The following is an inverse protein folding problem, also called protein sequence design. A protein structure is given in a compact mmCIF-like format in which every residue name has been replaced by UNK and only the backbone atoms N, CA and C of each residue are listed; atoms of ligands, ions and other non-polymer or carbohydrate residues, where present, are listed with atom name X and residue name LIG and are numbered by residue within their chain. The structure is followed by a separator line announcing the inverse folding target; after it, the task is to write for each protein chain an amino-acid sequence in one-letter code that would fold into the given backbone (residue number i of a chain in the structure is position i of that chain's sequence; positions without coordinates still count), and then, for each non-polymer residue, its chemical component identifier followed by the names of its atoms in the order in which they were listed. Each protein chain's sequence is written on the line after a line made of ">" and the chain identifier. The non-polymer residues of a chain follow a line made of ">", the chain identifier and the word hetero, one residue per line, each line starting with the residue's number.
data_IF_457178403143
#
_entry.id   IF_457178403143
#
_cell.length_a   1.000
_cell.length_b   1.000
_cell.length_c   1.000
_cell.angle_alpha   90.00
_cell.angle_beta   90.00
_cell.angle_gamma   90.00
#
_symmetry.space_group_name_H-M   'P 1'
#
loop_
_entity.id
_entity.type
_entity.pdbx_description
1 polymer ?
#
# COMPACT_ATOMS: atom_id res chain seq x y z
N UNK A 1 -59.51 13.58 33.68
CA UNK A 1 -59.91 12.11 34.57
C UNK A 1 -58.89 11.69 34.02
N UNK A 2 -57.68 11.31 35.33
CA UNK A 2 -57.50 9.95 36.04
C UNK A 2 -57.57 8.46 35.43
N UNK A 3 -56.27 8.19 35.66
CA UNK A 3 -55.41 7.92 36.63
C UNK A 3 -54.24 7.01 36.25
N UNK A 4 -52.35 7.64 35.97
CA UNK A 4 -51.62 6.94 37.10
C UNK A 4 -51.62 5.35 37.72
N UNK A 5 -50.89 5.08 37.68
CA UNK A 5 -50.05 4.01 38.60
C UNK A 5 -48.97 3.59 37.79
N UNK A 6 -47.64 2.86 37.69
CA UNK A 6 -46.87 2.74 38.86
C UNK A 6 -46.65 1.27 39.21
N UNK A 7 -45.56 0.50 39.78
CA UNK A 7 -44.34 1.31 39.92
C UNK A 7 -43.08 0.26 40.24
N UNK A 8 -42.23 -0.04 40.38
CA UNK A 8 -40.59 -0.04 41.22
C UNK A 8 -40.11 -1.53 40.59
N UNK A 9 -39.13 -1.77 41.10
CA UNK A 9 -38.51 -3.26 40.92
C UNK A 9 -36.59 -2.53 40.82
N UNK A 10 -36.07 -1.77 42.03
CA UNK A 10 -34.73 -1.96 42.51
C UNK A 10 -34.39 -3.27 43.30
N UNK A 11 -32.74 -3.99 42.70
CA UNK A 11 -32.33 -4.61 43.40
C UNK A 11 -31.12 -5.30 42.76
N UNK A 12 -29.86 -5.03 42.99
CA UNK A 12 -28.74 -4.55 43.63
C UNK A 12 -28.04 -6.15 43.82
N UNK A 13 -26.98 -6.08 43.65
CA UNK A 13 -25.63 -6.94 44.40
C UNK A 13 -24.86 -7.94 44.01
N UNK A 14 -23.61 -9.09 44.62
CA UNK A 14 -22.25 -8.35 44.44
C UNK A 14 -21.16 -8.91 44.13
N UNK A 15 -20.20 -8.43 44.19
CA UNK A 15 -18.63 -9.20 44.55
C UNK A 15 -18.30 -10.28 44.17
N UNK A 16 -17.24 -11.23 44.19
CA UNK A 16 -15.88 -10.87 45.02
C UNK A 16 -14.81 -11.68 44.40
N UNK A 17 -13.23 -10.68 45.27
CA UNK A 17 -12.04 -12.05 45.39
C UNK A 17 -11.22 -12.86 44.31
N UNK A 18 -10.34 -13.62 44.18
CA UNK A 18 -8.69 -13.44 45.08
C UNK A 18 -7.69 -13.29 44.11
N UNK A 19 -6.35 -12.60 44.13
CA UNK A 19 -5.45 -13.75 45.30
C UNK A 19 -4.77 -14.18 44.46
N UNK A 20 -3.10 -13.86 44.25
CA UNK A 20 -2.34 -14.79 43.59
C UNK A 20 -0.73 -14.30 43.48
N UNK A 21 -0.42 -14.45 44.49
CA UNK A 21 1.05 -14.74 45.22
C UNK A 21 2.07 -15.39 44.35
N UNK A 22 3.43 -15.40 43.85
CA UNK A 22 4.51 -16.38 43.90
C UNK A 22 5.03 -16.55 43.08
N UNK A 23 6.60 -16.39 43.28
CA UNK A 23 7.73 -16.35 44.02
C UNK A 23 9.28 -16.23 43.31
N UNK A 24 9.61 -15.59 43.83
CA UNK A 24 11.28 -15.14 43.68
C UNK A 24 11.93 -16.97 43.61
N UNK A 25 13.51 -17.01 42.55
CA UNK A 25 14.66 -17.17 42.75
C UNK A 25 15.33 -17.63 41.87
N UNK A 26 16.27 -17.11 41.08
CA UNK A 26 18.19 -17.09 41.41
C UNK A 26 18.60 -18.45 41.28
N UNK A 27 19.30 -18.79 40.36
CA UNK A 27 20.34 -19.73 40.22
C UNK A 27 21.31 -18.84 39.63
N UNK A 28 22.35 -18.75 39.82
CA UNK A 28 23.49 -18.16 39.47
C UNK A 28 24.71 -18.68 39.36
N UNK A 29 25.81 -18.78 38.03
CA UNK A 29 27.47 -19.08 38.37
C UNK A 29 27.36 -20.72 37.57
N UNK A 30 28.87 -20.61 37.00
CA UNK A 30 29.73 -20.55 36.65
C UNK A 30 30.00 -21.36 35.75
N UNK A 31 31.37 -21.19 34.55
CA UNK A 31 32.07 -20.66 34.82
C UNK A 31 33.46 -21.24 33.65
N UNK A 32 34.54 -20.99 33.34
CA UNK A 32 35.53 -21.56 32.81
C UNK A 32 36.24 -21.58 31.20
N UNK A 33 36.90 -20.85 30.81
CA UNK A 33 38.06 -20.67 29.63
C UNK A 33 38.36 -22.05 29.83
N UNK A 34 38.99 -22.35 28.45
CA UNK A 34 40.58 -21.96 27.81
C UNK A 34 40.40 -22.33 26.17
N UNK A 35 41.07 -21.86 25.45
CA UNK A 35 42.14 -21.35 25.13
C UNK A 35 43.31 -22.53 24.15
N UNK A 36 43.53 -22.21 23.15
CA UNK A 36 44.01 -22.56 22.52
C UNK A 36 44.84 -23.60 21.81
N UNK A 37 45.13 -23.58 20.65
CA UNK A 37 46.00 -23.93 19.70
C UNK A 37 46.27 -23.77 17.83
N UNK A 38 47.14 -22.93 17.50
CA UNK A 38 47.02 -23.23 16.42
C UNK A 38 48.37 -24.22 15.71
N UNK A 39 47.86 -25.20 14.84
CA UNK A 39 49.52 -25.71 14.39
C UNK A 39 48.84 -25.45 12.58
N UNK A 40 49.94 -25.40 11.84
CA UNK A 40 49.78 -25.13 10.70
C UNK A 40 50.82 -26.99 10.20
N UNK A 41 50.03 -27.30 9.40
CA UNK A 41 50.73 -28.49 7.90
C UNK A 41 49.90 -27.86 6.87
N UNK A 42 51.38 -28.24 5.61
CA UNK A 42 51.08 -27.47 4.69
C UNK A 42 50.95 -28.84 3.56
N UNK A 43 50.09 -28.18 2.56
CA UNK A 43 49.93 -29.12 1.20
C UNK A 43 49.86 -30.63 1.08
N UNK A 44 48.91 -30.60 0.34
CA UNK A 44 48.42 -31.62 -0.54
C UNK A 44 47.74 -30.78 -2.03
N UNK A 45 48.51 -30.50 -3.02
CA UNK A 45 47.75 -29.96 -3.96
C UNK A 45 47.49 -31.27 -4.57
N UNK A 46 45.93 -30.79 -4.54
CA UNK A 46 45.21 -32.08 -5.98
C UNK A 46 44.67 -31.04 -7.14
N UNK A 47 45.14 -31.37 -8.26
CA UNK A 47 44.82 -30.32 -9.62
C UNK A 47 43.26 -30.87 -9.72
N UNK A 48 42.42 -30.44 -9.83
CA UNK A 48 40.76 -30.24 -9.80
C UNK A 48 41.09 -28.89 -11.00
N UNK A 49 41.36 -29.39 -11.72
CA UNK A 49 40.34 -28.40 -12.92
C UNK A 49 39.15 -27.92 -12.74
N UNK A 50 39.53 -26.61 -12.67
CA UNK A 50 37.84 -25.73 -12.75
C UNK A 50 36.69 -26.27 -13.67
N UNK A 51 35.68 -26.56 -13.21
CA UNK A 51 34.57 -26.50 -13.91
C UNK A 51 34.46 -25.26 -14.36
N UNK A 52 33.84 -25.09 -15.69
CA UNK A 52 33.40 -23.86 -16.08
C UNK A 52 31.93 -23.39 -15.51
N UNK A 53 32.10 -21.99 -14.70
CA UNK A 53 31.15 -21.53 -14.21
C UNK A 53 29.94 -21.51 -14.83
N UNK A 54 28.59 -22.19 -14.27
CA UNK A 54 27.38 -22.30 -14.68
C UNK A 54 27.03 -20.51 -15.31
N UNK A 55 27.30 -20.87 -16.60
CA UNK A 55 27.12 -19.50 -17.48
C UNK A 55 25.85 -19.07 -16.86
N UNK A 56 25.64 -17.95 -15.87
CA UNK A 56 24.27 -17.06 -15.64
C UNK A 56 24.11 -16.58 -16.69
N UNK A 57 23.00 -17.00 -17.43
CA UNK A 57 22.36 -16.28 -18.57
C UNK A 57 21.91 -14.87 -17.70
N UNK A 58 21.93 -14.10 -18.49
CA UNK A 58 21.33 -12.92 -17.93
C UNK A 58 19.94 -12.42 -17.59
N UNK A 59 19.28 -13.42 -19.14
CA UNK A 59 18.07 -13.31 -19.21
C UNK A 59 17.07 -14.01 -18.74
N UNK A 60 17.57 -15.22 -17.55
CA UNK A 60 17.24 -15.92 -16.43
C UNK A 60 16.51 -15.23 -15.18
N UNK A 61 17.50 -13.80 -14.92
CA UNK A 61 17.11 -12.94 -13.64
C UNK A 61 16.29 -12.06 -13.82
N UNK A 62 15.31 -12.42 -14.41
CA UNK A 62 14.07 -11.41 -14.89
C UNK A 62 13.22 -12.01 -13.51
N UNK A 63 13.02 -11.76 -12.01
CA UNK A 63 12.23 -11.64 -11.61
C UNK A 63 11.46 -10.38 -11.97
N UNK A 64 10.31 -9.81 -11.79
CA UNK A 64 9.63 -9.09 -12.36
C UNK A 64 10.15 -7.55 -11.54
N UNK A 65 10.54 -6.78 -12.66
CA UNK A 65 11.19 -5.13 -12.71
C UNK A 65 9.65 -4.23 -11.99
N UNK A 66 8.97 -5.05 -10.46
CA UNK A 66 8.04 -4.34 -9.72
C UNK A 66 9.22 -3.57 -9.01
N UNK A 67 9.00 -2.58 -8.66
CA UNK A 67 9.61 -0.81 -8.25
C UNK A 67 10.44 -1.50 -6.61
N UNK A 68 10.51 -3.09 -6.61
CA UNK A 68 10.94 -3.24 -5.05
C UNK A 68 12.55 -3.83 -5.50
N UNK A 69 13.14 -4.55 -6.31
CA UNK A 69 13.73 -4.35 -6.85
C UNK A 69 15.34 -4.05 -6.16
N UNK A 70 15.51 -2.98 -5.64
CA UNK A 70 16.65 -1.99 -4.76
C UNK A 70 17.79 -2.86 -3.56
N UNK A 71 18.86 -2.79 -3.68
CA UNK A 71 19.44 -2.82 -2.75
C UNK A 71 19.34 -1.87 -1.66
N UNK A 72 19.09 -1.84 -0.53
CA UNK A 72 18.61 -0.70 -0.03
C UNK A 72 19.77 0.47 0.36
N UNK A 73 19.41 1.35 0.35
CA UNK A 73 20.67 2.87 0.75
C UNK A 73 20.78 2.60 2.16
N UNK A 74 21.98 3.15 2.26
CA UNK A 74 22.71 3.30 3.75
C UNK A 74 21.78 4.28 5.37
N UNK A 75 20.80 3.59 5.01
CA UNK A 75 20.03 3.97 6.73
C UNK A 75 20.56 3.13 7.60
N UNK A 76 21.03 3.96 8.58
CA UNK A 76 22.06 3.10 9.94
C UNK A 76 20.53 2.26 10.60
N UNK A 77 19.39 3.14 10.63
CA UNK A 77 18.20 2.01 11.06
C UNK A 77 18.03 0.44 10.40
N UNK A 78 18.04 0.86 9.08
CA UNK A 78 17.80 -0.54 8.09
C UNK A 78 19.38 -0.83 8.50
N UNK A 79 20.28 -0.82 8.85
CA UNK A 79 20.93 -1.19 8.89
C UNK A 79 21.34 -2.07 9.88
N UNK A 80 20.64 -1.97 11.04
CA UNK A 80 20.44 -2.25 12.66
C UNK A 80 19.48 -3.44 12.39
N UNK A 81 18.51 -2.55 11.72
CA UNK A 81 17.48 -3.72 11.21
C UNK A 81 17.68 -5.37 10.97
N UNK A 82 18.29 -5.12 9.66
CA UNK A 82 19.13 -6.73 8.76
C UNK A 82 19.98 -6.93 9.91
N UNK A 83 20.98 -6.48 10.66
CA UNK A 83 21.87 -7.32 11.55
C UNK A 83 20.89 -7.64 12.46
N UNK A 84 20.02 -7.27 13.27
CA UNK A 84 19.06 -8.15 14.42
C UNK A 84 18.40 -9.28 13.57
N UNK A 85 17.67 -9.16 12.57
CA UNK A 85 17.25 -10.49 11.85
C UNK A 85 17.90 -11.52 11.45
N UNK A 86 19.03 -11.07 10.57
CA UNK A 86 20.14 -12.03 10.70
C UNK A 86 20.32 -13.02 11.73
N UNK A 87 20.69 -12.48 12.89
CA UNK A 87 20.87 -13.13 14.16
C UNK A 87 19.63 -13.97 15.20
N UNK A 88 18.96 -13.15 14.58
CA UNK A 88 17.30 -13.87 15.39
C UNK A 88 16.54 -14.76 14.55
N UNK A 89 16.90 -14.66 12.99
CA UNK A 89 15.78 -15.45 12.48
C UNK A 89 16.87 -16.20 11.20
N UNK A 90 17.67 -17.86 10.96
CA UNK A 90 18.00 -18.21 10.58
C UNK A 90 17.48 -18.21 8.94
N UNK A 91 16.53 -18.48 9.20
CA UNK A 91 15.37 -18.43 7.79
C UNK A 91 15.51 -16.96 6.93
N UNK A 92 16.24 -16.06 7.60
CA UNK A 92 16.39 -14.66 7.33
C UNK A 92 17.04 -14.29 5.60
N UNK A 93 16.59 -14.73 4.44
CA UNK A 93 16.77 -14.12 3.27
C UNK A 93 16.60 -12.77 2.94
N UNK A 94 17.22 -12.38 1.89
CA UNK A 94 17.41 -11.05 1.63
C UNK A 94 16.86 -11.00 -0.02
N UNK A 95 16.60 -12.17 -0.29
CA UNK A 95 16.08 -11.98 -1.60
C UNK A 95 14.70 -11.25 -1.33
N UNK A 96 14.19 -10.37 -2.04
CA UNK A 96 12.96 -9.67 -2.05
C UNK A 96 12.46 -8.90 -0.92
N UNK A 97 13.47 -8.64 0.03
CA UNK A 97 13.14 -7.73 1.13
C UNK A 97 13.06 -6.38 1.04
N UNK A 98 11.65 -5.83 1.72
CA UNK A 98 11.63 -4.37 2.05
C UNK A 98 11.47 -4.20 3.30
N UNK A 99 11.53 -3.10 3.66
CA UNK A 99 11.91 -2.17 4.75
C UNK A 99 10.38 -1.15 4.94
N UNK A 100 10.49 -0.63 5.48
CA UNK A 100 9.64 0.28 5.73
C UNK A 100 10.02 1.23 7.02
N UNK A 101 10.22 2.50 7.52
CA UNK A 101 10.19 2.91 8.34
C UNK A 101 9.55 4.53 9.02
N UNK A 102 9.32 4.55 9.98
CA UNK A 102 8.42 5.37 10.53
C UNK A 102 7.99 5.42 12.01
N UNK A 103 7.44 6.69 12.98
CA UNK A 103 6.99 6.46 14.13
C UNK A 103 5.90 5.58 14.35
N UNK A 104 5.80 4.16 14.72
CA UNK A 104 4.58 3.53 14.32
C UNK A 104 3.83 3.41 15.99
N UNK A 105 4.86 3.26 16.75
CA UNK A 105 3.95 3.54 18.33
C UNK A 105 4.15 4.85 18.63
N UNK A 106 4.16 5.55 17.89
CA UNK A 106 3.78 7.09 18.72
C UNK A 106 4.97 7.43 19.87
N UNK A 107 5.62 6.91 19.97
CA UNK A 107 6.89 7.54 21.28
C UNK A 107 8.31 8.62 20.14
N UNK A 108 7.48 9.03 19.51
CA UNK A 108 8.55 10.07 18.85
C UNK A 108 9.66 9.41 18.25
N UNK A 109 9.93 8.15 17.91
CA UNK A 109 11.70 7.22 17.24
C UNK A 109 10.63 6.68 15.99
N UNK A 110 11.77 6.96 15.05
CA UNK A 110 11.40 5.90 13.76
C UNK A 110 11.39 4.23 14.29
N UNK A 111 10.85 3.75 14.24
CA UNK A 111 10.38 1.79 14.50
C UNK A 111 10.56 1.40 12.82
N UNK A 112 10.75 0.52 12.27
CA UNK A 112 11.47 -0.82 11.51
C UNK A 112 9.94 -1.49 11.14
N UNK A 113 9.18 -1.61 9.65
CA UNK A 113 8.75 -3.35 10.02
C UNK A 113 9.42 -3.74 8.20
N UNK A 114 9.80 -4.86 8.46
CA UNK A 114 10.18 -5.60 7.69
C UNK A 114 9.59 -6.69 6.91
N UNK A 115 9.25 -6.45 6.08
CA UNK A 115 8.88 -7.87 4.89
C UNK A 115 10.30 -9.01 4.56
N UNK A 116 10.16 -9.33 4.39
CA UNK A 116 10.96 -10.37 3.30
C UNK A 116 9.94 -12.35 3.57
N UNK A 117 10.50 -12.75 2.06
CA UNK A 117 10.00 -13.87 1.93
C UNK A 117 11.10 -15.04 2.58
N UNK A 118 9.86 -16.08 2.18
CA UNK A 118 10.70 -17.40 3.02
C UNK A 118 10.59 -18.47 1.83
N UNK A 119 11.48 -18.76 1.10
CA UNK A 119 11.78 -19.88 0.20
C UNK A 119 12.54 -20.79 0.68
N UNK A 120 12.86 -21.95 -0.33
CA UNK A 120 13.94 -22.95 -0.45
C UNK A 120 15.22 -21.99 -0.71
N UNK A 121 16.39 -23.18 -0.83
CA UNK A 121 17.48 -22.47 -1.24
C UNK A 121 17.74 -22.90 -2.80
N UNK A 122 17.45 -21.37 -3.67
CA UNK A 122 17.68 -21.57 -5.10
C UNK A 122 15.74 -21.53 -5.53
N UNK A 123 15.17 -21.50 -4.54
CA UNK A 123 13.71 -21.13 -5.41
C UNK A 123 14.01 -19.53 -6.28
N UNK A 124 13.53 -19.30 -6.99
CA UNK A 124 13.69 -18.07 -7.75
C UNK A 124 12.44 -17.25 -6.92
N UNK A 125 11.41 -17.73 -6.44
CA UNK A 125 10.19 -16.89 -6.21
C UNK A 125 9.86 -17.65 -4.25
N UNK A 126 9.37 -17.11 -3.96
CA UNK A 126 8.77 -17.31 -1.89
C UNK A 126 7.29 -18.00 -2.13
N UNK A 127 6.69 -18.64 -1.58
CA UNK A 127 6.09 -19.37 -1.54
C UNK A 127 4.90 -18.67 -0.09
N UNK A 128 5.87 -17.64 1.05
CA UNK A 128 4.91 -17.14 1.89
C UNK A 128 6.01 -15.72 2.19
N UNK A 129 5.08 -14.78 2.72
CA UNK A 129 6.01 -13.73 3.07
C UNK A 129 6.38 -13.67 4.50
N UNK A 130 7.58 -12.90 5.56
CA UNK A 130 7.15 -12.43 7.02
C UNK A 130 7.08 -11.58 7.38
N UNK A 131 6.21 -10.82 8.11
CA UNK A 131 6.42 -9.82 8.63
C UNK A 131 7.02 -9.41 10.24
N UNK A 132 7.81 -8.71 10.12
CA UNK A 132 8.74 -8.22 11.26
C UNK A 132 8.64 -6.81 11.72
N UNK A 133 8.49 -6.62 12.81
CA UNK A 133 8.65 -5.58 13.26
C UNK A 133 9.50 -4.99 14.60
N UNK A 134 10.42 -4.12 14.53
CA UNK A 134 11.65 -3.44 15.22
C UNK A 134 10.87 -2.30 15.98
N UNK A 135 10.42 -2.05 16.89
CA UNK A 135 10.41 -0.74 17.70
C UNK A 135 11.65 -0.12 18.06
N UNK A 136 11.65 1.18 18.06
CA UNK A 136 13.00 2.26 18.23
C UNK A 136 13.12 2.21 20.01
N UNK A 137 13.77 1.59 21.12
CA UNK A 137 13.74 1.83 22.01
C UNK A 137 15.29 2.50 22.61
N UNK A 138 15.50 2.94 23.72
CA UNK A 138 16.64 3.51 24.54
C UNK A 138 17.81 2.96 24.09
N UNK A 139 17.80 1.47 23.99
CA UNK A 139 19.16 0.79 23.98
C UNK A 139 18.85 -0.04 22.31
N UNK A 140 18.36 1.02 21.34
CA UNK A 140 18.78 0.46 19.82
C UNK A 140 16.80 -0.35 19.63
N UNK A 141 16.97 -0.68 18.52
CA UNK A 141 15.85 -1.28 17.69
C UNK A 141 15.93 -2.69 18.68
N UNK A 142 14.43 -2.98 19.05
CA UNK A 142 14.09 -3.95 19.68
C UNK A 142 13.00 -5.07 18.89
N UNK A 143 13.50 -5.98 18.69
CA UNK A 143 12.60 -7.44 17.85
C UNK A 143 11.51 -7.71 18.36
N UNK A 144 10.22 -7.56 17.79
CA UNK A 144 9.34 -7.88 18.50
C UNK A 144 8.60 -9.29 17.94
N UNK A 145 7.92 -9.80 18.49
CA UNK A 145 7.00 -11.23 18.09
C UNK A 145 6.81 -11.49 16.55
N UNK A 146 6.80 -12.22 15.83
CA UNK A 146 6.56 -12.33 14.65
C UNK A 146 4.98 -11.82 14.30
N UNK A 147 4.75 -11.00 13.63
CA UNK A 147 3.12 -10.46 13.07
C UNK A 147 2.50 -10.90 11.99
N UNK A 148 3.45 -11.99 11.29
CA UNK A 148 3.06 -12.25 10.24
C UNK A 148 1.24 -12.94 10.32
N UNK A 149 1.11 -13.51 11.13
CA UNK A 149 -0.88 -13.90 11.20
C UNK A 149 -1.59 -12.96 11.35
N UNK A 150 -1.10 -11.61 11.71
CA UNK A 150 -1.92 -10.42 11.49
C UNK A 150 -2.86 -10.24 9.49
N UNK A 151 -1.95 -10.77 8.95
CA UNK A 151 -1.97 -10.58 7.66
C UNK A 151 -2.74 -11.70 6.89
N UNK A 152 -4.54 -11.49 6.62
CA UNK A 152 -4.68 -12.36 5.76
C UNK A 152 -4.47 -13.22 4.42
N UNK A 153 -3.82 -12.21 3.64
CA UNK A 153 -3.31 -12.88 2.69
C UNK A 153 -2.31 -12.75 2.44
N UNK A 154 -1.12 -12.72 1.03
CA UNK A 154 0.25 -12.50 0.77
C UNK A 154 0.40 -11.24 1.20
N UNK A 155 1.27 -11.11 2.25
CA UNK A 155 1.52 -9.39 2.44
C UNK A 155 2.43 -8.28 2.17
N UNK A 156 2.46 -7.47 1.60
CA UNK A 156 3.13 -6.41 1.19
C UNK A 156 2.85 -5.05 1.91
N UNK A 157 4.20 -4.57 2.74
CA UNK A 157 4.34 -3.37 3.31
C UNK A 157 4.47 -2.27 2.30
N UNK A 158 4.37 -0.96 2.57
CA UNK A 158 4.04 0.24 1.78
C UNK A 158 4.48 1.23 2.74
N UNK A 159 4.39 1.46 3.55
CA UNK A 159 4.52 2.69 4.38
C UNK A 159 4.29 2.80 6.24
N UNK A 160 4.90 3.13 7.37
CA UNK A 160 4.48 3.48 8.38
C UNK A 160 4.10 5.31 8.15
N UNK A 161 2.95 5.70 8.16
CA UNK A 161 2.47 7.08 8.64
C UNK A 161 1.45 7.12 9.50
N UNK A 162 1.81 7.92 10.06
CA UNK A 162 0.75 9.23 11.02
C UNK A 162 0.59 7.98 12.00
N UNK A 163 1.64 7.04 12.64
CA UNK A 163 1.43 5.92 13.73
C UNK A 163 0.88 4.58 12.77
N UNK A 164 0.56 4.70 11.70
CA UNK A 164 0.16 3.48 10.78
C UNK A 164 0.84 3.01 10.18
N UNK A 165 1.21 1.03 10.06
CA UNK A 165 1.07 0.56 9.16
C UNK A 165 0.22 0.51 8.03
N UNK A 166 0.68 0.79 6.59
CA UNK A 166 0.09 0.53 5.33
C UNK A 166 0.47 -0.44 4.51
N UNK A 167 -0.39 -1.47 3.98
CA UNK A 167 -0.15 -2.89 3.83
C UNK A 167 -0.73 -3.43 3.07
N UNK A 168 -0.49 -4.14 1.55
CA UNK A 168 -1.52 -4.48 0.85
C UNK A 168 -1.33 -6.21 1.45
N UNK A 169 -3.04 -6.66 0.69
CA UNK A 169 -3.02 -8.49 1.06
C UNK A 169 -2.77 -8.91 -0.41
N UNK A 170 -2.10 -9.27 -0.69
CA UNK A 170 -1.75 -9.67 -2.43
C UNK A 170 -2.41 -11.19 -2.42
N UNK A 171 -2.32 -11.42 -3.72
CA UNK A 171 -3.42 -13.01 -3.79
C UNK A 171 -2.58 -14.34 -4.01
N UNK A 172 -1.62 -14.16 -3.94
CA UNK A 172 -0.04 -15.27 -4.05
C UNK A 172 1.17 -14.44 -3.94
N UNK A 173 2.14 -15.00 -3.01
CA UNK A 173 3.34 -14.38 -2.87
C UNK A 173 4.17 -15.41 -3.94
N UNK A 174 3.78 -16.29 -4.89
CA UNK A 174 4.35 -17.00 -5.48
C UNK A 174 4.57 -16.32 -7.24
N UNK A 175 3.50 -15.20 -7.47
CA UNK A 175 2.91 -14.84 -8.79
C UNK A 175 4.01 -13.93 -8.97
N UNK A 176 4.50 -13.81 -10.31
CA UNK A 176 4.85 -12.59 -10.64
C UNK A 176 4.56 -10.99 -10.68
N UNK A 177 3.31 -10.89 -11.01
CA UNK A 177 2.31 -9.68 -10.69
C UNK A 177 0.99 -9.69 -9.97
N UNK A 178 1.07 -10.09 -8.81
CA UNK A 178 -0.10 -10.76 -7.90
C UNK A 178 -1.11 -9.42 -8.08
N UNK A 179 -2.09 -9.60 -7.91
CA UNK A 179 -3.59 -8.65 -7.70
C UNK A 179 -3.88 -8.08 -6.45
N UNK A 180 -3.83 -7.11 -6.26
CA UNK A 180 -4.20 -6.55 -4.75
C UNK A 180 -5.74 -7.08 -4.53
N UNK A 181 -6.00 -7.88 -3.16
CA UNK A 181 -7.17 -8.33 -3.10
C UNK A 181 -7.73 -7.24 -1.63
N UNK A 182 -6.75 -6.62 -0.88
CA UNK A 182 -6.88 -5.44 0.08
C UNK A 182 -6.26 -5.06 0.45
N UNK A 183 -6.31 -3.42 1.05
CA UNK A 183 -5.30 -2.42 1.22
C UNK A 183 -5.74 -2.34 2.56
N UNK A 184 -4.69 -2.90 3.56
CA UNK A 184 -5.02 -2.77 5.26
C UNK A 184 -4.16 -1.38 5.92
N UNK A 185 -4.99 -0.80 7.18
CA UNK A 185 -4.06 -0.18 7.55
C UNK A 185 -4.13 -0.81 9.26
N UNK A 186 -2.96 -0.97 9.33
CA UNK A 186 -2.49 -1.05 11.40
C UNK A 186 -2.37 -0.54 12.21
N UNK A 187 -2.74 -0.16 13.06
CA UNK A 187 -1.96 0.69 14.64
C UNK A 187 -1.21 -0.81 15.58
N UNK A 188 -0.05 -0.23 15.88
CA UNK A 188 0.68 -0.83 17.06
C UNK A 188 -0.28 -0.50 18.32
N UNK A 189 -0.63 -1.83 18.73
CA UNK A 189 -1.15 -1.49 20.02
C UNK A 189 -1.07 -2.94 21.48
N UNK A 190 -0.85 -2.90 22.12
CA UNK A 190 -0.72 -3.95 23.38
C UNK A 190 0.80 -4.34 22.85
N UNK A 191 1.35 -4.22 22.13
CA UNK A 191 2.84 -4.98 21.39
C UNK A 191 2.28 -6.23 20.42
N UNK A 192 0.91 -5.61 19.56
CA UNK A 192 0.87 -6.35 18.48
C UNK A 192 0.24 -5.30 17.16
N UNK A 193 0.48 -5.90 16.23
CA UNK A 193 -0.34 -4.93 15.04
C UNK A 193 -1.59 -5.42 15.07
N UNK A 194 -2.71 -4.18 15.44
CA UNK A 194 -4.26 -4.68 15.00
C UNK A 194 -4.68 -4.16 14.13
N UNK A 195 -5.36 -4.75 13.19
CA UNK A 195 -5.77 -4.57 11.64
C UNK A 195 -7.02 -2.99 12.04
N UNK A 196 -6.84 -1.93 11.77
CA UNK A 196 -7.58 -0.64 11.92
C UNK A 196 -8.91 -0.30 10.79
N UNK A 197 -8.17 -0.30 9.66
CA UNK A 197 -9.15 -0.57 8.71
C UNK A 197 -8.24 -1.65 7.20
N UNK A 198 -9.70 -1.81 6.27
CA UNK A 198 -9.16 -2.53 5.04
C UNK A 198 -10.71 -2.07 4.47
N UNK A 199 -9.93 -1.85 3.04
CA UNK A 199 -10.39 -1.42 1.86
C UNK A 199 -10.53 -2.39 0.93
N UNK A 200 -11.55 -3.02 -0.15
CA UNK A 200 -11.15 -3.52 -1.41
C UNK A 200 -11.14 -2.43 -2.32
N UNK A 201 -10.55 -2.79 -3.60
CA UNK A 201 -10.44 -2.21 -5.00
C UNK A 201 -11.00 -1.24 -4.92
N UNK A 202 -12.83 -1.44 -4.88
CA UNK A 202 -14.17 -0.40 -5.13
C UNK A 202 -13.64 0.64 -3.90
N UNK A 203 -13.42 0.43 -2.88
CA UNK A 203 -13.46 0.97 -1.68
C UNK A 203 -12.47 2.12 -1.94
N UNK A 204 -11.26 1.39 -2.47
CA UNK A 204 -9.69 2.29 -2.27
C UNK A 204 -10.09 3.62 -3.52
N UNK A 205 -10.80 2.70 -4.14
CA UNK A 205 -10.66 4.02 -5.71
C UNK A 205 -11.80 5.09 -4.96
N UNK A 206 -12.67 5.08 -4.74
CA UNK A 206 -13.98 5.55 -3.59
C UNK A 206 -12.99 6.84 -2.30
N UNK A 207 -12.42 5.98 -1.86
CA UNK A 207 -11.61 6.92 -1.08
C UNK A 207 -10.73 7.71 -1.47
N UNK A 208 -9.94 7.46 -2.59
CA UNK A 208 -8.73 8.39 -3.24
C UNK A 208 -9.95 9.53 -4.20
N UNK A 209 -10.79 9.01 -4.94
CA UNK A 209 -11.43 10.05 -5.78
C UNK A 209 -11.93 11.24 -4.83
N UNK A 210 -12.04 10.35 -3.45
CA UNK A 210 -12.89 11.21 -2.19
C UNK A 210 -11.76 12.55 -1.71
N UNK A 211 -10.61 11.92 -1.67
CA UNK A 211 -9.21 12.57 -1.38
C UNK A 211 -9.04 13.68 -2.11
N UNK A 212 -8.94 13.42 -3.70
CA UNK A 212 -9.01 14.26 -4.53
C UNK A 212 -9.88 15.64 -4.78
N UNK A 213 -11.17 15.03 -4.49
CA UNK A 213 -12.01 16.52 -4.21
C UNK A 213 -11.93 17.14 -3.02
N UNK A 214 -11.61 16.53 -2.21
CA UNK A 214 -11.28 17.63 -0.82
C UNK A 214 -9.90 18.17 -0.89
N UNK A 215 -9.15 17.52 -1.95
CA UNK A 215 -7.57 18.77 -2.15
C UNK A 215 -7.90 19.76 -2.97
N UNK A 216 -9.00 19.65 -3.71
CA UNK A 216 -9.61 20.41 -4.63
C UNK A 216 -10.32 21.64 -3.86
N UNK A 217 -11.58 21.34 -3.08
CA UNK A 217 -11.71 22.28 -1.80
C UNK A 217 -11.12 22.81 -1.41
N UNK A 218 -10.20 22.38 -1.11
CA UNK A 218 -8.95 23.18 -0.30
C UNK A 218 -7.76 23.62 -0.78
N UNK A 219 -7.91 23.97 -2.04
CA UNK A 219 -7.42 24.01 -2.87
C UNK A 219 -5.30 23.88 -2.70
N UNK A 220 -5.40 22.42 -2.63
CA UNK A 220 -4.26 21.53 -2.08
C UNK A 220 -3.86 21.12 -3.37
N UNK A 221 -3.57 21.86 -4.40
CA UNK A 221 -3.14 21.44 -6.14
C UNK A 221 -1.77 20.21 -5.94
N UNK A 222 -1.15 20.35 -5.10
CA UNK A 222 0.44 19.52 -4.93
C UNK A 222 -0.17 18.09 -4.92
N UNK A 223 -0.98 17.85 -4.08
CA UNK A 223 -2.20 17.12 -3.60
C UNK A 223 -2.73 16.25 -4.56
N UNK A 224 -3.39 16.85 -5.45
CA UNK A 224 -4.12 16.67 -6.82
C UNK A 224 -2.98 16.26 -7.93
N UNK A 225 -2.37 16.81 -7.88
CA UNK A 225 -0.92 16.42 -9.42
C UNK A 225 -0.77 15.19 -9.07
N UNK A 226 0.02 14.79 -7.85
CA UNK A 226 0.30 13.62 -7.80
C UNK A 226 -0.45 12.43 -8.45
N UNK A 227 -2.38 12.41 -8.69
CA UNK A 227 -2.98 11.76 -8.77
C UNK A 227 -3.14 11.89 -10.30
N UNK A 228 -2.75 12.92 -10.98
CA UNK A 228 -2.68 13.42 -12.09
C UNK A 228 -1.64 12.84 -13.47
N UNK A 229 -0.90 12.08 -12.71
CA UNK A 229 0.75 11.52 -13.31
C UNK A 229 -0.12 9.81 -13.72
N UNK A 230 0.71 9.55 -14.66
CA UNK A 230 0.62 8.02 -15.34
C UNK A 230 0.60 7.54 -14.82
N UNK A 231 1.92 7.19 -14.10
CA UNK A 231 2.15 5.68 -13.10
C UNK A 231 2.88 6.25 -11.78
N UNK A 232 3.31 5.68 -11.10
CA UNK A 232 4.25 5.59 -9.64
C UNK A 232 5.72 6.38 -10.12
N UNK A 233 6.24 6.95 -9.38
CA UNK A 233 7.44 7.46 -9.55
C UNK A 233 8.55 6.47 -9.50
N UNK A 234 9.42 6.17 -10.42
CA UNK A 234 10.38 5.26 -10.73
C UNK A 234 11.14 5.55 -9.30
N UNK A 235 11.07 4.88 -8.39
CA UNK A 235 11.91 5.02 -7.04
C UNK A 235 13.62 5.52 -7.02
N UNK A 236 14.22 6.64 -6.41
CA UNK A 236 15.67 7.19 -6.51
C UNK A 236 15.66 7.61 -7.73
N UNK A 237 14.15 8.71 -8.92
CA UNK A 237 13.77 9.86 -9.22
C UNK A 237 14.28 10.66 -8.16
N UNK A 238 15.65 11.34 -8.37
CA UNK A 238 16.51 12.10 -7.46
C UNK A 238 15.79 13.61 -7.83
N UNK A 239 15.08 14.67 -6.93
CA UNK A 239 14.42 15.34 -7.36
C UNK A 239 15.24 16.44 -8.23
N UNK A 240 16.59 16.19 -8.63
CA UNK A 240 17.58 17.47 -9.56
C UNK A 240 17.65 16.78 -10.49
N UNK A 241 16.68 15.68 -11.18
CA UNK A 241 16.40 15.16 -12.76
C UNK A 241 14.84 15.42 -12.85
N UNK A 242 13.89 15.71 -12.52
CA UNK A 242 12.50 15.81 -12.33
C UNK A 242 12.45 16.82 -13.48
N UNK A 243 13.78 18.08 -13.59
CA UNK A 243 13.64 18.71 -14.22
C UNK A 243 13.50 18.88 -16.08
N UNK A 244 13.80 17.17 -16.11
CA UNK A 244 14.27 17.60 -17.84
C UNK A 244 13.55 16.35 -18.13
N UNK A 245 12.30 15.90 -17.63
CA UNK A 245 11.46 14.89 -18.45
C UNK A 245 10.26 16.04 -18.90
N UNK A 246 10.26 15.92 -20.03
CA UNK A 246 8.70 16.66 -20.72
C UNK A 246 7.63 16.50 -19.55
N UNK A 247 6.72 17.67 -19.04
CA UNK A 247 5.23 17.44 -18.47
C UNK A 247 4.76 16.14 -18.96
N UNK A 248 4.42 15.21 -18.15
CA UNK A 248 3.79 13.89 -18.01
C UNK A 248 2.99 14.28 -18.92
N UNK A 249 2.49 13.40 -20.49
CA UNK A 249 1.25 13.67 -21.29
C UNK A 249 0.09 13.80 -20.97
N UNK A 250 -0.24 12.87 -19.77
CA UNK A 250 -1.29 12.77 -18.71
C UNK A 250 -1.38 14.05 -17.96
N UNK A 251 -0.60 14.63 -17.56
CA UNK A 251 -0.80 15.70 -16.99
C UNK A 251 -1.19 17.35 -17.74
N UNK A 252 -0.66 17.08 -19.11
CA UNK A 252 -1.22 17.93 -19.55
C UNK A 252 -2.33 17.49 -20.49
N UNK A 253 -2.81 16.15 -20.67
CA UNK A 253 -4.44 15.79 -21.02
C UNK A 253 -4.94 16.59 -19.56
N UNK A 254 -4.89 16.78 -18.66
CA UNK A 254 -6.02 16.90 -17.35
C UNK A 254 -5.80 18.30 -17.67
N UNK A 255 -4.82 19.11 -18.02
CA UNK A 255 -4.67 20.75 -18.26
C UNK A 255 -6.21 21.52 -18.85
N UNK A 256 -6.78 21.36 -19.59
CA UNK A 256 -8.05 21.71 -20.03
C UNK A 256 -9.54 21.53 -18.61
N UNK A 257 -9.09 20.07 -18.19
CA UNK A 257 -10.38 19.72 -17.51
C UNK A 257 -10.29 20.58 -16.20
N UNK A 258 -8.85 20.80 -15.67
CA UNK A 258 -8.19 21.57 -14.28
C UNK A 258 -7.81 22.96 -14.42
N UNK A 259 -8.46 23.71 -15.98
CA UNK A 259 -7.40 25.04 -16.12
C UNK A 259 -7.91 26.44 -15.30
N UNK A 260 -9.37 26.30 -14.63
CA UNK A 260 -9.69 27.71 -14.44
C UNK A 260 -10.39 27.09 -13.05
N UNK A 261 -10.52 28.19 -11.84
CA UNK A 261 -11.56 28.01 -10.57
C UNK A 261 -12.76 26.79 -11.15
N UNK A 262 -13.76 27.23 -12.19
CA UNK A 262 -14.89 26.99 -12.13
C UNK A 262 -14.67 25.44 -12.93
N UNK A 263 -13.59 25.11 -13.99
CA UNK A 263 -13.80 23.82 -13.95
C UNK A 263 -13.52 22.89 -12.71
N UNK A 264 -12.49 23.02 -12.06
CA UNK A 264 -12.02 22.36 -10.93
C UNK A 264 -13.64 22.13 -10.10
N UNK A 265 -14.20 23.03 -9.70
CA UNK A 265 -15.27 23.15 -8.92
C UNK A 265 -16.51 22.44 -9.31
N UNK A 266 -16.59 22.18 -10.91
CA UNK A 266 -17.57 21.58 -11.24
C UNK A 266 -17.10 19.48 -11.29
N UNK A 267 -15.47 19.51 -11.45
CA UNK A 267 -15.34 18.00 -11.11
C UNK A 267 -15.57 17.71 -9.64
N UNK A 268 -15.30 18.78 -8.64
CA UNK A 268 -15.24 18.50 -7.28
C UNK A 268 -17.04 18.34 -6.83
N UNK A 269 -18.10 18.83 -7.52
CA UNK A 269 -18.84 18.78 -7.58
C UNK A 269 -19.94 17.78 -8.37
N UNK A 270 -19.19 17.21 -9.18
CA UNK A 270 -19.48 16.01 -9.62
C UNK A 270 -19.31 14.81 -9.08
N UNK A 271 -18.15 14.52 -7.98
CA UNK A 271 -17.56 13.79 -7.36
C UNK A 271 -18.24 13.59 -6.41
N UNK A 272 -18.80 15.16 -5.49
CA UNK A 272 -19.67 15.19 -4.99
C UNK A 272 -21.10 14.60 -4.90
N UNK A 273 -21.68 14.67 -5.85
CA UNK A 273 -23.46 14.47 -5.80
C UNK A 273 -23.24 12.41 -6.44
N UNK A 274 -22.54 12.15 -7.24
CA UNK A 274 -22.14 10.46 -7.53
C UNK A 274 -21.80 10.30 -6.22
N UNK A 275 -21.05 10.66 -5.24
CA UNK A 275 -20.03 10.11 -3.92
C UNK A 275 -21.57 10.06 -3.02
N UNK A 276 -22.70 10.54 -3.38
CA UNK A 276 -24.00 10.37 -2.33
C UNK A 276 -24.88 9.34 -2.77
N UNK A 277 -24.71 8.91 -4.49
CA UNK A 277 -25.48 7.99 -4.87
C UNK A 277 -24.63 6.81 -4.39
N UNK A 278 -25.60 5.29 -4.34
CA UNK A 278 -25.49 4.44 -4.09
C UNK A 278 -24.74 3.55 -5.97
N UNK A 279 -23.79 2.88 -5.36
CA UNK A 279 -23.37 2.21 -6.99
C UNK A 279 -23.87 0.82 -7.16
N UNK A 280 -24.46 1.10 -8.10
CA UNK A 280 -24.95 -0.03 -8.66
C UNK A 280 -24.23 -0.87 -9.03
N UNK A 281 -24.47 -2.17 -8.86
CA UNK A 281 -23.85 -3.41 -9.02
C UNK A 281 -23.85 -3.18 -10.66
N UNK A 282 -22.89 -3.39 -11.70
CA UNK A 282 -23.48 -4.05 -13.27
C UNK A 282 -23.29 -5.53 -13.46
N UNK A 283 -21.87 -5.92 -12.78
CA UNK A 283 -21.40 -7.27 -12.89
C UNK A 283 -20.44 -7.44 -11.58
N UNK A 284 -19.99 -8.92 -11.20
CA UNK A 284 -18.88 -9.01 -9.89
C UNK A 284 -17.96 -7.94 -10.00
N UNK A 285 -16.94 -6.99 -10.86
CA UNK A 285 -16.35 -6.81 -10.90
C UNK A 285 -16.51 -5.28 -11.29
N UNK A 286 -17.94 -5.04 -11.60
CA UNK A 286 -18.08 -3.30 -12.28
C UNK A 286 -19.13 -2.72 -11.66
N UNK A 287 -18.84 -1.26 -11.38
CA UNK A 287 -20.20 -0.39 -10.24
C UNK A 287 -20.36 0.60 -10.91
N UNK A 288 -21.90 1.14 -11.26
CA UNK A 288 -22.12 2.56 -11.79
C UNK A 288 -22.62 2.90 -10.54
N UNK A 289 -22.54 4.50 -10.73
CA UNK A 289 -23.44 5.85 -10.21
C UNK A 289 -23.31 6.46 -11.20
N UNK A 290 -25.12 6.63 -12.24
CA UNK A 290 -25.30 7.78 -12.64
C UNK A 290 -26.28 8.93 -11.90
N UNK A 291 -26.20 9.73 -12.96
CA UNK A 291 -27.82 11.14 -12.53
C UNK A 291 -27.70 11.65 -13.37
N UNK A 292 -28.82 11.81 -14.44
CA UNK A 292 -29.03 12.46 -15.42
C UNK A 292 -30.16 13.83 -15.06
N UNK A 293 -29.74 14.75 -15.68
CA UNK A 293 -30.06 16.09 -15.77
C UNK A 293 -31.04 16.48 -16.96
N UNK A 294 -32.13 16.64 -16.93
CA UNK A 294 -33.04 16.39 -18.12
C UNK A 294 -32.89 17.93 -19.09
N UNK A 295 -32.38 19.17 -18.30
CA UNK A 295 -32.50 20.52 -18.86
C UNK A 295 -31.93 21.49 -18.05
N UNK A 296 -31.72 22.54 -18.64
CA UNK A 296 -30.76 23.71 -17.99
C UNK A 296 -29.27 23.67 -18.24
N UNK A 297 -28.49 24.54 -17.18
CA UNK A 297 -26.82 25.15 -17.50
C UNK A 297 -26.16 23.10 -17.43
N UNK A 298 -27.09 22.62 -16.93
CA UNK A 298 -26.02 21.61 -16.29
C UNK A 298 -26.28 20.33 -16.97
N UNK A 299 -27.59 20.46 -18.00
CA UNK A 299 -28.63 19.24 -18.14
C UNK A 299 -27.04 18.18 -19.18
N UNK A 300 -27.61 17.23 -18.76
CA UNK A 300 -26.42 15.95 -19.38
C UNK A 300 -26.11 14.45 -18.61
N UNK A 301 -25.85 13.57 -18.40
CA UNK A 301 -25.57 12.54 -18.07
C UNK A 301 -24.05 13.03 -16.53
N UNK A 302 -23.99 12.69 -15.24
CA UNK A 302 -23.28 12.43 -14.75
C UNK A 302 -22.60 10.82 -14.02
N UNK A 303 -21.26 10.32 -14.72
CA UNK A 303 -21.23 8.65 -14.21
C UNK A 303 -20.04 9.25 -13.59
N UNK A 304 -19.88 7.71 -12.88
CA UNK A 304 -18.98 7.07 -12.01
C UNK A 304 -19.09 5.40 -12.30
N UNK A 305 -18.11 5.21 -13.08
CA UNK A 305 -17.91 3.79 -13.72
C UNK A 305 -16.48 3.50 -12.48
N UNK A 306 -16.88 2.35 -12.07
CA UNK A 306 -15.91 1.44 -11.53
C UNK A 306 -15.58 0.09 -12.22
N UNK A 307 -13.95 0.09 -12.86
CA UNK A 307 -14.08 -1.66 -13.24
C UNK A 307 -12.72 -2.59 -12.13
N UNK A 308 -13.10 -2.94 -11.37
CA UNK A 308 -12.20 -3.82 -10.65
C UNK A 308 -11.45 -5.06 -11.16
N UNK A 309 -11.43 -5.20 -12.30
CA UNK A 309 -10.81 -6.87 -13.05
C UNK A 309 -11.29 -6.67 -14.36
N UNK A 310 -10.28 -4.90 -15.01
CA UNK A 310 -10.31 -4.96 -16.08
C UNK A 310 -9.23 -5.94 -17.24
N UNK A 311 -9.97 -5.20 -18.18
CA UNK A 311 -9.03 -7.08 -19.19
C UNK A 311 -7.64 -6.46 -19.04
N UNK A 312 -7.20 -5.10 -19.61
CA UNK A 312 -5.42 -4.91 -19.13
C UNK A 312 -5.30 -4.32 -17.73
N UNK A 313 -5.11 -5.89 -17.43
CA UNK A 313 -4.87 -6.04 -15.40
C UNK A 313 -3.22 -5.53 -15.25
N UNK A 314 -2.40 -5.17 -16.57
CA UNK A 314 -1.04 -5.06 -16.18
C UNK A 314 -0.51 -3.65 -16.98
N UNK A 315 -0.05 -3.08 -16.92
CA UNK A 315 0.61 -1.92 -17.75
C UNK A 315 1.84 -1.66 -17.30
N UNK A 316 2.73 -1.56 -19.19
CA UNK A 316 4.19 -0.35 -18.59
C UNK A 316 3.94 0.54 -18.62
N UNK A 317 4.68 0.78 -18.00
CA UNK A 317 4.57 2.85 -17.71
C UNK A 317 6.55 3.02 -17.18
N UNK A 318 7.11 3.92 -18.48
CA UNK A 318 8.33 4.18 -18.04
C UNK A 318 9.52 2.92 -18.35
N UNK A 319 9.23 1.46 -18.83
CA UNK A 319 9.90 0.34 -18.63
C UNK A 319 9.62 -0.18 -17.16
N UNK A 320 8.38 -0.26 -16.70
CA UNK A 320 7.98 -1.02 -15.38
C UNK A 320 6.71 -1.18 -15.66
N UNK A 321 6.30 -2.81 -15.25
CA UNK A 321 5.30 -3.64 -15.56
C UNK A 321 4.54 -3.06 -14.50
N UNK A 322 3.50 -3.10 -14.20
CA UNK A 322 2.89 -2.55 -12.76
C UNK A 322 1.05 -3.18 -13.22
N UNK A 323 0.66 -3.71 -12.06
CA UNK A 323 -0.65 -4.36 -12.00
C UNK A 323 -1.81 -3.29 -11.88
N UNK A 324 -3.15 -3.22 -12.82
CA UNK A 324 -4.28 -2.49 -12.49
C UNK A 324 -4.63 -3.10 -11.55
N UNK A 325 -5.22 -2.78 -10.32
CA UNK A 325 -6.37 -3.44 -9.26
C UNK A 325 -7.88 -3.11 -9.80
N UNK A 326 -7.85 -1.88 -10.26
CA UNK A 326 -8.86 -0.94 -10.69
C UNK A 326 -8.86 -0.11 -11.89
N UNK A 327 -9.68 0.27 -12.25
CA UNK A 327 -10.24 1.36 -13.41
C UNK A 327 -11.31 1.83 -12.88
N UNK A 328 -10.92 3.35 -12.81
CA UNK A 328 -12.50 4.32 -12.46
C UNK A 328 -12.50 5.41 -13.62
N UNK A 329 -13.62 5.62 -14.01
CA UNK A 329 -14.03 6.38 -14.56
C UNK A 329 -15.24 7.46 -14.54
N UNK A 330 -14.92 9.00 -14.44
CA UNK A 330 -16.02 10.34 -14.46
C UNK A 330 -16.10 10.83 -15.47
N UNK A 331 -17.21 10.72 -15.77
CA UNK A 331 -17.92 11.68 -16.95
C UNK A 331 -18.99 13.10 -16.37
N UNK A 332 -18.60 14.29 -17.19
CA UNK A 332 -19.59 14.90 -16.45
C UNK A 332 -19.98 16.10 -17.41
N UNK A 333 -21.08 16.59 -17.47
CA UNK A 333 -21.02 18.16 -18.35
C UNK A 333 -20.69 19.27 -17.91
N UNK A 334 -20.29 20.08 -18.40
CA UNK A 334 -19.72 21.23 -18.73
C UNK A 334 -20.96 22.11 -19.37
N UNK A 335 -21.49 23.68 -19.16
CA UNK A 335 -22.74 24.15 -19.80
C UNK A 335 -22.24 24.24 -21.35
N UNK A 336 -22.90 24.56 -22.14
CA UNK A 336 -22.58 25.22 -23.59
C UNK A 336 -22.41 23.40 -24.42
N UNK A 337 -22.78 22.13 -24.19
CA UNK A 337 -22.66 20.75 -24.87
C UNK A 337 -21.41 20.49 -24.95
N UNK A 338 -20.28 20.88 -23.99
CA UNK A 338 -19.05 20.06 -24.10
C UNK A 338 -19.29 19.46 -22.75
N UNK A 339 -18.81 17.75 -22.53
CA UNK A 339 -18.67 17.47 -21.41
C UNK A 339 -16.99 17.06 -21.18
N UNK A 340 -16.46 16.78 -20.39
CA UNK A 340 -15.40 16.08 -19.70
C UNK A 340 -15.46 14.50 -19.19
N UNK A 341 -14.71 14.33 -19.53
CA UNK A 341 -14.15 12.96 -19.01
C UNK A 341 -12.72 12.47 -18.48
N UNK A 342 -12.49 11.70 -17.50
CA UNK A 342 -11.50 11.41 -16.74
C UNK A 342 -11.56 9.68 -15.98
N UNK A 343 -10.12 8.94 -16.63
CA UNK A 343 -9.84 7.66 -16.49
C UNK A 343 -8.98 7.81 -15.49
N UNK A 344 -8.58 6.84 -14.26
CA UNK A 344 -7.64 6.45 -13.57
C UNK A 344 -7.54 4.93 -13.82
N UNK A 345 -6.51 4.70 -13.10
CA UNK A 345 -6.03 3.52 -13.27
C UNK A 345 -5.70 3.42 -11.41
N UNK A 346 -6.16 2.45 -10.77
CA UNK A 346 -5.33 1.83 -9.42
C UNK A 346 -4.10 1.47 -9.68
N UNK A 347 -3.37 1.93 -9.25
CA UNK A 347 -2.16 1.07 -9.28
C UNK A 347 -1.45 1.54 -7.89
N UNK A 348 -0.71 -0.19 -7.41
CA UNK A 348 -0.37 -0.16 -5.72
C UNK A 348 -1.34 1.05 -4.53
N UNK A 349 -2.46 0.86 -5.00
CA UNK A 349 -3.63 1.47 -4.06
C UNK A 349 -3.11 3.29 -4.22
N UNK A 350 -3.06 3.51 -5.19
CA UNK A 350 -3.20 5.18 -5.15
C UNK A 350 -3.60 5.32 -7.16
N UNK A 351 -4.23 6.30 -7.07
CA UNK A 351 -4.88 6.55 -8.72
C UNK A 351 -4.44 7.63 -9.67
N UNK A 352 -3.71 6.89 -10.79
CA UNK A 352 -2.94 7.66 -11.92
C UNK A 352 -3.90 7.78 -12.87
N UNK A 353 -3.81 8.81 -13.53
CA UNK A 353 -4.24 9.33 -14.90
C UNK A 353 -3.83 8.47 -16.18
N UNK A 354 -4.85 8.06 -16.43
CA UNK A 354 -5.13 7.19 -17.84
C UNK A 354 -5.62 8.16 -18.69
N UNK A 355 -6.53 8.87 -19.09
CA UNK A 355 -6.94 9.34 -19.46
C UNK A 355 -8.17 10.81 -19.23
N UNK A 356 -7.88 11.68 -19.96
CA UNK A 356 -8.34 13.05 -19.68
C UNK A 356 -9.04 14.08 -20.92
N UNK A 357 -9.80 14.37 -21.04
CA UNK A 357 -10.52 15.25 -22.23
C UNK A 357 -12.10 15.66 -22.65
N UNK A 358 -12.30 16.19 -23.15
CA UNK A 358 -13.42 17.03 -23.43
C UNK A 358 -14.15 15.84 -24.24
N UNK A 359 -15.22 15.83 -24.25
CA UNK A 359 -16.51 14.83 -24.88
C UNK A 359 -17.61 15.69 -24.94
N UNK A 360 -18.32 15.10 -26.60
CA UNK A 360 -19.22 16.32 -27.31
C UNK A 360 -20.73 15.40 -26.33
N UNK A 361 -21.37 16.41 -25.97
CA UNK A 361 -22.74 16.17 -25.41
C UNK A 361 -23.69 15.41 -26.64
N UNK A 362 -23.53 15.60 -27.89
CA UNK A 362 -24.53 15.45 -29.04
C UNK A 362 -25.21 14.20 -28.85
N UNK A 363 -26.20 14.26 -28.37
CA UNK A 363 -26.99 12.72 -28.42
C UNK A 363 -28.15 13.59 -27.57
N UNK A 364 -28.21 14.80 -26.82
CA UNK A 364 -29.67 14.48 -26.10
C UNK A 364 -30.39 15.92 -26.66
N UNK A 365 -30.41 16.21 -27.81
CA UNK A 365 -31.42 16.76 -28.81
C UNK A 365 -32.25 15.67 -29.67
N UNK A 366 -33.51 15.27 -29.06
CA UNK A 366 -34.39 14.57 -29.66
C UNK A 366 -35.51 14.67 -28.60
#
# INVERSE_FOLDING_TARGET
>A
MSAAHGAAGRAMRPAAVCIGLCAALLMASAGCKKQGAQTTTQAAQASATAAPAPAVDPALNWGGTTPHDRPPLRDPLIEQADAILRKADPGFDRFEIQYVTGDLDRDGRDDVAVEYGIGEDGAMRHVAKRIRVLLARAGGLELQPDQTEKFADCPALREIRDGRLWADGLEACMLPFPRTLAYYQFEWRNGALVRVAQETAQQRVLSRLQAMRAAVLAGKWATLDRNLRAGPAPAGADAATADKKPPDKTLAAAEPVFADAQRRRAFADALGLLGHLQLQSLNDHEALASLTKPSGPEAGERRLHIDTAPEDGAVDIDGYTYVVDARASLEWPEGDGVGYHLRWRLIEGDLYLEEAGEHDLDGLES
#
